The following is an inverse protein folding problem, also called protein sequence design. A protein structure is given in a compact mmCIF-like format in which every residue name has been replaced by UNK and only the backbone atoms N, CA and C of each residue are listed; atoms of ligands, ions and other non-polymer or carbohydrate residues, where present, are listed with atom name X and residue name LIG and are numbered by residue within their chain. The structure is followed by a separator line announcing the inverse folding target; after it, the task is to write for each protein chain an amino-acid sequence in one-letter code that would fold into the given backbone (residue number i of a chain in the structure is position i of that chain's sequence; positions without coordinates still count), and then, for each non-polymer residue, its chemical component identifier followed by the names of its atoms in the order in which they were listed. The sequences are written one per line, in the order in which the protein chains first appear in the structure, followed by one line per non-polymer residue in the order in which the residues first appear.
data_IF_367658971660
#
_entry.id   IF_367658971660
#
_cell.length_a   1.000
_cell.length_b   1.000
_cell.length_c   1.000
_cell.angle_alpha   90.00
_cell.angle_beta   90.00
_cell.angle_gamma   90.00
#
_symmetry.space_group_name_H-M   'P 1'
#
loop_
_entity.id
_entity.type
_entity.pdbx_description
1 polymer ?
#
# COMPACT_ATOMS: atom_id res chain seq x y z
N UNK A 1 -1.05 -7.96 0.65
CA UNK A 1 -2.16 -8.65 0.49
C UNK A 1 -3.04 -7.76 0.28
N UNK A 2 -4.56 -8.28 0.23
CA UNK A 2 -5.68 -7.87 0.40
C UNK A 2 -5.85 -7.31 1.88
N UNK A 3 -6.19 -6.18 1.58
CA UNK A 3 -6.56 -5.09 2.44
C UNK A 3 -7.77 -4.66 2.47
N UNK A 4 -8.80 -5.00 1.64
CA UNK A 4 -10.17 -4.41 1.16
C UNK A 4 -10.09 -2.93 1.55
N UNK A 5 -9.01 -2.03 1.38
CA UNK A 5 -9.19 -0.64 1.41
C UNK A 5 -8.69 0.09 0.08
N UNK A 6 -9.82 1.10 -0.46
CA UNK A 6 -9.54 1.56 -1.69
C UNK A 6 -8.35 2.64 -1.26
N UNK A 7 -7.79 3.01 -2.14
CA UNK A 7 -6.34 4.05 -1.98
C UNK A 7 -6.80 5.42 -1.54
N UNK A 8 -7.80 5.80 -2.16
CA UNK A 8 -8.25 7.10 -1.95
C UNK A 8 -9.72 7.00 -0.88
N UNK A 9 -9.64 7.87 0.50
CA UNK A 9 -10.30 7.90 1.27
C UNK A 9 -10.85 7.16 2.09
N UNK A 10 -9.22 5.70 2.28
CA UNK A 10 -9.23 4.90 3.50
C UNK A 10 -7.98 5.41 4.27
N UNK A 11 -8.74 4.83 5.67
CA UNK A 11 -7.85 5.00 6.69
C UNK A 11 -6.63 4.39 7.08
N UNK A 12 -6.83 3.12 6.12
CA UNK A 12 -5.80 2.13 6.60
C UNK A 12 -4.77 2.44 5.51
N UNK A 13 -4.82 2.92 4.45
CA UNK A 13 -4.32 3.62 3.19
C UNK A 13 -3.58 4.56 3.82
N UNK A 14 -4.28 5.36 4.44
CA UNK A 14 -3.31 6.66 5.11
C UNK A 14 -2.50 6.50 6.18
N UNK A 15 -3.22 5.36 6.75
CA UNK A 15 -2.33 5.20 8.30
C UNK A 15 -0.91 3.95 7.40
N UNK A 16 -1.05 3.56 6.89
CA UNK A 16 0.35 2.85 6.27
C UNK A 16 1.01 3.88 5.57
N UNK A 17 0.58 4.61 4.85
CA UNK A 17 1.13 5.32 3.69
C UNK A 17 2.08 6.79 4.57
N UNK A 18 1.15 7.44 5.52
CA UNK A 18 1.88 8.25 6.17
C UNK A 18 2.48 8.18 7.57
N UNK A 19 2.31 7.39 8.70
CA UNK A 19 2.72 6.14 9.45
C UNK A 19 1.59 6.47 10.57
N UNK A 20 0.62 7.65 10.25
CA UNK A 20 -0.28 8.13 11.61
C UNK A 20 -1.92 8.63 10.52
N UNK A 21 -2.90 8.50 11.58
CA UNK A 21 -3.83 8.61 10.95
C UNK A 21 -4.66 10.03 11.96
N UNK A 22 -5.51 10.48 11.67
CA UNK A 22 -6.20 11.09 12.72
C UNK A 22 -7.19 10.25 13.55
N UNK A 23 -7.53 10.61 15.17
CA UNK A 23 -8.34 9.99 16.22
C UNK A 23 -9.83 10.39 15.92
N UNK A 24 -10.08 11.37 15.12
CA UNK A 24 -11.19 11.44 14.63
C UNK A 24 -11.19 11.60 13.43
N UNK A 25 -10.75 10.23 12.29
CA UNK A 25 -10.63 10.01 11.25
C UNK A 25 -12.06 9.51 10.90
N UNK A 26 -13.01 9.44 9.43
CA UNK A 26 -14.58 9.59 9.59
C UNK A 26 -14.43 7.50 9.53
N UNK A 27 -13.71 6.72 8.80
CA UNK A 27 -13.46 5.20 9.05
C UNK A 27 -13.40 4.87 10.68
N UNK A 28 -13.36 5.54 11.65
CA UNK A 28 -13.70 5.44 12.96
C UNK A 28 -14.99 5.35 13.28
N UNK A 29 -15.98 6.11 12.27
CA UNK A 29 -17.32 5.96 11.98
C UNK A 29 -17.80 6.55 13.50
N UNK A 30 -17.03 7.43 14.41
CA UNK A 30 -17.31 8.27 15.67
C UNK A 30 -17.20 7.07 16.84
N UNK A 31 -16.63 6.17 16.73
CA UNK A 31 -16.34 4.98 17.59
C UNK A 31 -15.10 5.14 18.21
N UNK A 32 -15.35 4.73 19.53
CA UNK A 32 -13.99 5.14 20.74
C UNK A 32 -13.30 4.07 21.03
N UNK A 33 -12.07 3.97 20.87
CA UNK A 33 -10.97 2.96 20.51
C UNK A 33 -9.87 3.23 21.63
N UNK A 34 -10.05 4.22 22.31
CA UNK A 34 -9.00 4.44 23.63
C UNK A 34 -7.71 5.38 23.46
N UNK A 35 -7.19 5.08 23.19
CA UNK A 35 -5.62 6.23 22.54
C UNK A 35 -5.54 6.28 21.14
N UNK A 36 -6.43 5.01 20.19
CA UNK A 36 -6.53 4.97 19.17
C UNK A 36 -7.19 6.12 18.71
N UNK A 37 -8.52 6.30 19.42
CA UNK A 37 -9.20 7.61 18.79
C UNK A 37 -9.01 9.15 19.51
N UNK A 38 -8.45 8.79 21.02
CA UNK A 38 -7.82 10.06 21.93
C UNK A 38 -6.54 10.83 20.84
N UNK A 39 -5.60 10.02 20.45
CA UNK A 39 -4.30 10.37 20.36
C UNK A 39 -4.45 10.29 18.36
N UNK A 40 -4.91 9.13 17.84
CA UNK A 40 -4.59 8.83 16.74
C UNK A 40 -3.31 7.38 16.84
N UNK A 41 -3.79 6.53 16.03
CA UNK A 41 -2.81 5.26 15.70
C UNK A 41 -1.81 6.13 15.03
N UNK A 42 -0.37 5.22 15.58
CA UNK A 42 0.67 5.77 14.49
C UNK A 42 1.77 4.75 14.71
N UNK A 43 3.12 4.41 13.14
CA UNK A 43 3.94 3.90 13.45
C UNK A 43 5.23 4.65 13.00
N UNK A 44 6.25 3.57 13.20
CA UNK A 44 7.73 4.32 13.02
C UNK A 44 8.02 4.07 11.41
N UNK A 45 7.45 3.09 10.63
CA UNK A 45 7.83 2.63 9.44
C UNK A 45 7.64 3.84 8.48
N UNK A 46 8.95 3.92 7.80
CA UNK A 46 8.49 4.34 6.21
C UNK A 46 8.34 3.79 5.13
N UNK A 47 7.06 2.92 5.41
CA UNK A 47 6.24 2.17 3.95
C UNK A 47 5.87 3.10 2.65
N UNK A 48 5.89 2.51 1.63
CA UNK A 48 5.79 2.75 0.44
C UNK A 48 5.07 1.69 -0.59
N UNK A 49 3.69 1.93 -1.42
CA UNK A 49 2.86 1.12 -1.85
C UNK A 49 4.03 0.51 -3.27
N UNK A 50 4.36 -0.15 -3.36
CA UNK A 50 5.18 -0.43 -5.01
C UNK A 50 4.79 0.07 -5.81
N UNK A 51 3.41 0.45 -6.10
CA UNK A 51 2.88 1.05 -7.45
C UNK A 51 2.40 1.83 -7.27
N UNK A 52 3.38 3.05 -5.94
CA UNK A 52 3.36 4.27 -6.07
C UNK A 52 3.76 5.15 -7.19
N UNK A 53 4.96 4.46 -8.12
CA UNK A 53 5.66 4.93 -8.71
C UNK A 53 4.66 5.22 -10.18
N UNK A 54 3.37 4.47 -10.00
CA UNK A 54 2.91 4.36 -11.36
C UNK A 54 1.34 4.72 -11.47
N UNK A 55 1.27 5.32 -9.82
CA UNK A 55 -0.31 5.60 -9.71
C UNK A 55 -1.21 4.50 -9.32
N UNK A 56 -0.69 3.59 -8.71
CA UNK A 56 -1.73 2.31 -8.72
C UNK A 56 -2.41 1.58 -9.78
N UNK A 57 -2.24 1.13 -9.30
CA UNK A 57 -3.55 -0.17 -10.48
C UNK A 57 -4.91 0.28 -10.74
N UNK A 58 -5.38 0.51 -11.77
CA UNK A 58 -6.99 0.73 -11.51
C UNK A 58 -7.68 0.11 -10.30
N UNK A 59 -7.50 -1.75 -10.57
CA UNK A 59 -8.20 -2.57 -10.17
C UNK A 59 -7.03 -3.47 -9.69
N UNK A 60 -7.50 -4.50 -8.88
CA UNK A 60 -6.99 -5.84 -7.97
C UNK A 60 -8.13 -6.74 -7.76
N UNK A 61 -9.02 -6.15 -7.72
CA UNK A 61 -10.56 -7.03 -7.66
C UNK A 61 -11.26 -6.58 -8.72
N UNK A 62 -11.93 -7.14 -9.45
CA UNK A 62 -12.95 -7.48 -10.76
C UNK A 62 -13.80 -8.16 -10.68
N UNK A 63 -15.52 -7.36 -10.04
CA UNK A 63 -16.32 -8.56 -10.37
C UNK A 63 -17.68 -7.47 -10.20
N UNK A 64 -18.65 -7.61 -11.09
CA UNK A 64 -20.01 -6.71 -11.04
C UNK A 64 -20.15 -5.84 -10.03
N UNK A 65 -19.87 -6.13 -8.90
CA UNK A 65 -20.82 -4.68 -7.86
C UNK A 65 -19.46 -4.49 -7.24
N UNK A 66 -18.42 -4.65 -7.56
CA UNK A 66 -16.95 -3.97 -7.35
C UNK A 66 -15.72 -3.99 -8.12
N UNK A 67 -15.47 -3.10 -8.64
CA UNK A 67 -13.72 -2.85 -9.53
C UNK A 67 -12.83 -1.99 -8.48
N UNK A 68 -11.68 -2.12 -8.13
CA UNK A 68 -11.53 -1.47 -7.47
C UNK A 68 -9.53 -2.07 -6.97
N UNK A 69 -8.89 -0.81 -6.12
CA UNK A 69 -7.59 -1.28 -5.96
C UNK A 69 -8.02 -1.55 -4.01
N UNK A 70 -7.61 -3.08 -4.39
CA UNK A 70 -7.59 -2.88 -2.68
C UNK A 70 -6.66 -4.22 -2.44
N UNK A 71 -5.69 -4.85 -3.04
CA UNK A 71 -4.76 -5.27 -2.68
C UNK A 71 -3.24 -4.38 -2.78
N UNK A 72 -2.72 -4.46 -2.05
CA UNK A 72 -0.70 -3.81 -2.15
C UNK A 72 0.11 -4.77 -1.65
N UNK A 73 1.39 -4.11 -2.36
CA UNK A 73 2.71 -4.74 -1.66
C UNK A 73 3.10 -3.56 -1.06
N UNK A 74 3.19 -3.43 0.54
CA UNK A 74 3.51 -2.42 1.03
C UNK A 74 4.98 -2.66 1.40
N UNK A 75 6.43 -1.73 1.14
CA UNK A 75 7.71 -1.82 1.87
C UNK A 75 8.37 -0.75 1.95
N UNK A 76 9.62 -0.88 3.05
CA UNK A 76 10.39 -0.03 4.13
C UNK A 76 11.10 0.47 3.12
N UNK A 77 10.79 2.06 2.53
CA UNK A 77 12.11 2.85 1.90
C UNK A 77 13.22 2.98 2.30
N UNK A 78 13.68 2.44 3.49
CA UNK A 78 15.12 2.29 4.49
C UNK A 78 16.26 1.78 3.10
N UNK A 79 16.25 0.92 2.79
CA UNK A 79 16.82 0.02 1.88
C UNK A 79 16.28 -1.23 1.10
N UNK A 80 14.98 -0.75 0.57
CA UNK A 80 14.50 -1.24 -0.50
C UNK A 80 14.02 -0.30 -1.76
N UNK A 81 14.08 -0.74 -3.02
CA UNK A 81 13.30 0.09 -4.28
C UNK A 81 13.04 -0.67 -5.02
N UNK A 82 11.81 -0.10 -5.94
CA UNK A 82 11.20 -0.76 -6.87
C UNK A 82 11.56 -0.51 -8.25
N UNK A 83 12.09 -1.69 -9.06
CA UNK A 83 12.65 -1.92 -10.10
C UNK A 83 11.96 -2.15 -10.94
N UNK A 84 10.90 -2.45 -10.78
CA UNK A 84 9.60 -3.02 -11.96
C UNK A 84 8.28 -3.78 -10.98
N UNK A 85 6.93 -3.34 -11.80
CA UNK A 85 6.09 -4.10 -11.14
C UNK A 85 5.12 -4.75 -12.48
N UNK A 86 4.24 -5.41 -12.13
CA UNK A 86 3.77 -5.97 -13.12
C UNK A 86 1.83 -5.47 -13.74
N UNK A 87 1.92 -4.94 -14.96
CA UNK A 87 1.11 -4.00 -14.82
C UNK A 87 -0.22 -4.20 -15.15
N UNK A 88 -0.97 -3.02 -15.72
CA UNK A 88 -2.73 -3.41 -15.81
C UNK A 88 -2.77 -4.77 -16.61
N UNK A 89 -4.38 -5.00 -16.67
CA UNK A 89 -4.73 -6.17 -17.31
C UNK A 89 -5.35 -5.23 -18.60
N UNK A 90 -5.12 -6.55 -19.64
CA UNK A 90 -5.54 -5.43 -21.28
C UNK A 90 -7.09 -4.96 -21.15
N UNK A 91 -7.06 -3.45 -21.59
CA UNK A 91 -8.25 -2.93 -21.51
C UNK A 91 -8.86 -3.44 -22.54
N UNK A 92 -8.59 -4.01 -23.49
CA UNK A 92 -9.79 -4.58 -24.91
C UNK A 92 -10.21 -5.86 -24.49
N UNK A 93 -9.84 -6.84 -23.57
CA UNK A 93 -9.72 -7.87 -22.65
C UNK A 93 -11.14 -7.68 -21.75
N UNK A 94 -10.70 -6.55 -20.62
CA UNK A 94 -11.46 -5.95 -19.50
C UNK A 94 -12.82 -5.51 -20.26
N UNK A 95 -13.11 -5.02 -21.24
CA UNK A 95 -14.34 -4.37 -21.73
C UNK A 95 -14.95 -5.68 -22.51
N UNK A 96 -14.98 -6.49 -22.79
CA UNK A 96 -15.47 -7.84 -23.04
C UNK A 96 -15.94 -8.42 -21.88
N UNK A 97 -15.45 -8.73 -20.42
CA UNK A 97 -16.04 -9.20 -19.39
C UNK A 97 -16.50 -8.62 -18.42
N UNK A 98 -17.22 -9.23 -17.93
CA UNK A 98 -18.27 -8.85 -16.75
C UNK A 98 -17.64 -8.38 -15.77
N UNK A 99 -16.74 -9.33 -15.39
CA UNK A 99 -16.26 -9.86 -14.06
C UNK A 99 -14.95 -10.97 -14.22
N UNK A 100 -14.73 -11.30 -12.89
CA UNK A 100 -13.86 -12.47 -12.81
C UNK A 100 -14.65 -13.25 -11.37
N UNK A 101 -14.19 -14.53 -11.34
CA UNK A 101 -13.55 -15.12 -11.92
C UNK A 101 -13.84 -15.79 -13.38
N UNK A 102 -13.10 -16.18 -14.41
CA UNK A 102 -13.97 -16.32 -15.97
C UNK A 102 -12.98 -17.79 -15.94
N UNK A 103 -12.88 -18.03 -17.45
CA UNK A 103 -12.32 -19.44 -18.31
C UNK A 103 -10.63 -18.71 -18.44
N UNK A 104 -10.19 -17.97 -18.02
CA UNK A 104 -8.87 -16.99 -18.41
C UNK A 104 -8.07 -16.78 -16.73
N UNK A 105 -8.96 -16.00 -16.10
CA UNK A 105 -8.53 -15.47 -14.42
C UNK A 105 -9.04 -16.69 -13.99
N UNK A 106 -8.48 -17.24 -12.66
CA UNK A 106 -9.32 -18.02 -12.10
C UNK A 106 -9.49 -18.00 -10.44
N UNK A 107 -9.24 -16.05 -9.98
CA UNK A 107 -9.53 -15.58 -9.29
C UNK A 107 -10.01 -14.37 -9.49
N UNK A 108 -11.27 -13.59 -8.66
CA UNK A 108 -11.69 -12.38 -8.45
C UNK A 108 -10.41 -11.01 -8.50
N UNK A 109 -9.98 -11.67 -8.01
CA UNK A 109 -8.58 -11.00 -7.29
C UNK A 109 -7.42 -10.99 -9.02
N UNK A 110 -6.47 -9.55 -9.07
CA UNK A 110 -5.54 -10.04 -10.19
C UNK A 110 -4.23 -10.36 -9.37
N UNK A 111 -3.34 -10.70 -10.08
CA UNK A 111 -1.37 -10.83 -9.23
C UNK A 111 -1.45 -9.53 -9.38
N UNK A 112 -0.68 -9.15 -8.49
CA UNK A 112 0.01 -7.95 -8.46
C UNK A 112 1.28 -8.46 -8.34
N UNK A 113 2.80 -7.86 -8.69
CA UNK A 113 3.80 -8.50 -8.58
C UNK A 113 4.60 -7.12 -8.62
N UNK A 114 5.60 -7.53 -7.94
CA UNK A 114 6.88 -6.57 -8.09
C UNK A 114 8.06 -6.97 -7.79
N UNK A 115 8.93 -6.26 -8.51
CA UNK A 115 10.69 -6.47 -8.53
C UNK A 115 11.25 -5.66 -7.95
N UNK A 116 11.84 -6.00 -6.73
CA UNK A 116 12.69 -5.03 -5.50
C UNK A 116 13.95 -5.32 -5.55
N UNK A 117 15.45 -4.28 -5.69
CA UNK A 117 16.45 -4.35 -5.57
C UNK A 117 16.46 -3.52 -3.68
N UNK A 118 17.67 -4.32 -3.05
CA UNK A 118 18.25 -4.02 -1.98
C UNK A 118 19.00 -3.65 -1.75
N UNK A 119 19.11 -2.15 -1.25
CA UNK A 119 20.60 -0.86 -1.90
C UNK A 119 21.21 -1.56 -0.29
N UNK A 120 22.24 -1.19 -0.28
CA UNK A 120 23.07 -0.77 0.49
C UNK A 120 22.88 -0.28 1.83
N UNK A 121 22.87 -0.82 3.31
CA UNK A 121 22.52 0.13 4.26
C UNK A 121 23.59 1.09 4.40
N UNK A 122 23.12 2.89 4.57
CA UNK A 122 24.03 3.72 5.16
C UNK A 122 25.21 2.83 6.41
N UNK A 123 26.08 2.83 6.23
CA UNK A 123 26.97 2.90 6.95
C UNK A 123 26.87 4.16 8.86
N UNK A 124 26.75 3.99 9.21
CA UNK A 124 26.08 4.81 10.45
C UNK A 124 27.64 5.66 10.67
N UNK A 125 27.57 7.23 10.27
CA UNK A 125 28.79 8.01 10.50
C UNK A 125 29.39 7.58 11.48
N UNK A 126 30.69 6.84 11.83
CA UNK A 126 30.82 7.05 13.35
C UNK A 126 30.85 8.09 14.12
N UNK A 127 30.48 8.70 15.32
CA UNK A 127 29.93 10.19 15.81
C UNK A 127 31.37 10.31 16.83
N UNK A 128 31.59 11.57 16.05
CA UNK A 128 33.03 12.29 16.51
C UNK A 128 32.72 12.51 18.29
N UNK A 129 33.37 11.39 19.10
CA UNK A 129 33.65 11.64 20.67
C UNK A 129 34.52 13.11 20.54
N UNK A 130 33.75 14.09 20.83
CA UNK A 130 34.74 15.36 21.39
C UNK A 130 35.45 15.15 22.95
N UNK A 131 36.34 14.79 22.55
CA UNK A 131 37.28 14.89 23.98
C UNK A 131 37.72 16.43 24.07
N UNK A 132 36.75 16.75 25.16
CA UNK A 132 37.09 17.68 26.03
C UNK A 132 38.53 17.96 26.44
N UNK A 133 39.25 18.76 26.21
CA UNK A 133 40.83 18.60 27.03
C UNK A 133 40.38 20.01 28.17
#
# INVERSE_FOLDING_TARGET
GDFNSAPEDSGVSEFLSKGHVSGSHPDFMGHQYGPYTSEGPRHPFELRSAYAGIGELPMTNYVPSFQGAIDYIWYGTENVDVAAVLGEVDKNYLSKVVGFPNAHFPSDHVLISAEFRILPTKEAKPSKSTRKR
#
